data_IF_812355375091
#
_entry.id   IF_812355375091
#
_cell.length_a   1.000
_cell.length_b   1.000
_cell.length_c   1.000
_cell.angle_alpha   90.00
_cell.angle_beta   90.00
_cell.angle_gamma   90.00
#
_symmetry.space_group_name_H-M   'P 1'
#
loop_
_entity.id
_entity.type
_entity.pdbx_description
1 polymer ?
#
# COMPACT_ATOMS: atom_id res chain seq x y z
N UNK A 1 -2.87 20.03 14.40
CA UNK A 1 -1.82 20.08 13.97
C UNK A 1 -0.87 18.84 14.30
N UNK A 2 -0.18 18.52 15.66
CA UNK A 2 0.38 17.34 15.91
C UNK A 2 -0.46 16.15 15.26
N UNK A 3 -1.83 16.15 15.76
CA UNK A 3 -2.42 15.02 15.37
C UNK A 3 -2.49 14.23 14.10
N UNK A 4 -2.55 14.93 13.03
CA UNK A 4 -2.72 14.27 11.78
C UNK A 4 -1.53 14.22 11.34
N UNK A 5 -0.58 14.73 11.68
CA UNK A 5 1.35 14.60 11.23
C UNK A 5 1.64 12.85 12.09
N UNK A 6 1.11 12.85 13.51
CA UNK A 6 1.57 11.09 13.84
C UNK A 6 0.15 10.18 12.90
N UNK A 7 -0.70 10.50 12.65
CA UNK A 7 -1.56 9.83 12.12
C UNK A 7 -1.41 9.54 10.51
N UNK A 8 -0.47 10.52 9.72
CA UNK A 8 0.15 10.25 8.32
C UNK A 8 1.46 8.84 8.60
N UNK A 9 2.00 9.54 9.93
CA UNK A 9 3.25 8.15 10.21
C UNK A 9 2.38 6.81 10.43
N UNK A 10 1.43 6.79 10.96
CA UNK A 10 1.00 5.62 10.70
C UNK A 10 0.37 5.02 9.81
N UNK A 11 -0.08 6.09 9.02
CA UNK A 11 -0.69 4.92 7.73
C UNK A 11 0.38 4.82 6.75
N UNK A 12 1.34 5.08 6.90
CA UNK A 12 2.67 5.68 5.67
C UNK A 12 3.61 3.93 6.70
N UNK A 13 3.43 3.56 7.82
CA UNK A 13 3.75 2.34 8.60
C UNK A 13 2.58 1.53 7.84
N UNK A 14 1.58 1.56 7.74
CA UNK A 14 0.57 0.69 7.66
C UNK A 14 -0.10 0.09 6.09
N UNK A 15 0.88 1.22 4.74
CA UNK A 15 0.95 0.81 3.51
C UNK A 15 2.20 0.09 3.27
N UNK A 16 3.19 -0.30 4.53
CA UNK A 16 4.05 -1.59 3.93
C UNK A 16 3.23 -2.57 4.10
N UNK A 17 2.27 -2.99 4.58
CA UNK A 17 1.34 -3.97 4.99
C UNK A 17 0.99 -4.37 3.34
N UNK A 18 -0.04 -3.54 2.73
CA UNK A 18 -0.24 -3.99 0.80
C UNK A 18 1.24 -4.22 0.66
N UNK A 19 2.06 -2.97 1.04
CA UNK A 19 3.06 -3.66 -0.20
C UNK A 19 3.85 -4.79 -0.01
N UNK A 20 4.34 -5.38 1.27
CA UNK A 20 4.48 -6.95 1.49
C UNK A 20 3.78 -7.89 0.81
N UNK A 21 2.27 -7.82 1.03
CA UNK A 21 1.73 -8.79 0.58
C UNK A 21 1.76 -8.80 -1.47
N UNK A 22 1.91 -7.67 -1.65
CA UNK A 22 1.72 -7.34 -3.10
C UNK A 22 3.24 -8.23 -3.99
N UNK A 23 4.46 -8.13 -3.14
CA UNK A 23 5.66 -8.60 -3.50
C UNK A 23 5.49 -10.29 -3.24
N UNK A 24 4.56 -10.78 -2.16
CA UNK A 24 4.75 -12.41 -2.10
C UNK A 24 3.56 -12.90 -3.03
N UNK A 25 2.37 -11.56 -3.17
CA UNK A 25 1.67 -12.09 -4.51
C UNK A 25 2.51 -12.47 -5.95
N UNK A 26 3.11 -11.19 -6.09
CA UNK A 26 3.66 -11.25 -7.35
C UNK A 26 5.09 -12.58 -7.38
N UNK A 27 5.49 -13.03 -6.63
CA UNK A 27 6.35 -13.69 -6.74
C UNK A 27 5.52 -15.62 -6.58
N UNK A 28 4.15 -15.74 -6.14
CA UNK A 28 3.51 -16.48 -6.52
C UNK A 28 3.03 -16.73 -7.78
N UNK A 29 2.44 -15.44 -8.31
CA UNK A 29 1.60 -15.67 -9.65
C UNK A 29 2.63 -15.91 -10.36
N UNK A 30 3.97 -15.69 -10.51
CA UNK A 30 5.17 -15.96 -11.79
C UNK A 30 5.34 -17.30 -11.05
N UNK A 31 5.60 -17.43 -10.40
CA UNK A 31 5.79 -19.28 -10.30
C UNK A 31 4.65 -19.86 -10.25
N UNK A 32 3.07 -19.56 -10.56
CA UNK A 32 1.91 -20.45 -11.03
C UNK A 32 1.55 -20.04 -12.59
N UNK A 33 2.53 -19.26 -13.52
CA UNK A 33 2.34 -18.63 -14.41
C UNK A 33 0.61 -18.10 -15.05
N UNK A 34 0.51 -17.13 -13.60
CA UNK A 34 -1.16 -16.11 -13.52
C UNK A 34 -0.14 -14.96 -13.85
N UNK A 35 -1.50 -14.38 -14.79
CA UNK A 35 -1.10 -12.98 -14.81
C UNK A 35 -1.27 -12.21 -14.45
N UNK A 36 -0.61 -10.65 -14.46
CA UNK A 36 -0.28 -9.75 -13.35
C UNK A 36 -1.97 -9.01 -13.48
N UNK A 37 -2.43 -8.94 -14.15
CA UNK A 37 -3.83 -8.77 -14.12
C UNK A 37 -4.74 -9.38 -13.15
N UNK A 38 -4.10 -10.43 -12.39
CA UNK A 38 -5.21 -10.80 -11.81
C UNK A 38 -5.56 -10.02 -10.59
N UNK A 39 -6.85 -10.15 -9.97
CA UNK A 39 -7.97 -9.05 -9.46
C UNK A 39 -6.97 -8.87 -7.72
N UNK A 40 -6.14 -9.73 -7.25
CA UNK A 40 -5.69 -9.48 -6.09
C UNK A 40 -4.11 -8.21 -6.17
N UNK A 41 -3.70 -8.63 -7.66
CA UNK A 41 -2.30 -7.74 -7.55
C UNK A 41 -3.11 -6.11 -7.81
N UNK A 42 -4.57 -5.90 -8.15
CA UNK A 42 -4.79 -4.67 -8.13
C UNK A 42 -5.21 -4.39 -7.43
N UNK A 43 -5.76 -5.66 -6.37
CA UNK A 43 -5.91 -4.57 -4.69
C UNK A 43 -5.47 -4.13 -3.76
N UNK A 44 -3.80 -5.06 -3.92
CA UNK A 44 -3.02 -4.81 -2.93
C UNK A 44 -2.18 -4.04 -3.42
N UNK A 45 -1.96 -3.26 -4.86
CA UNK A 45 -1.24 -2.11 -5.47
C UNK A 45 -2.21 -1.14 -5.11
N UNK A 46 -3.64 -1.02 -5.37
CA UNK A 46 -4.46 0.00 -5.34
C UNK A 46 -4.74 0.43 -3.77
N UNK A 47 -4.45 -0.59 -2.84
CA UNK A 47 -4.44 -0.23 -1.24
C UNK A 47 -3.47 0.14 -1.22
N UNK A 48 -1.97 -0.75 -1.09
CA UNK A 48 -0.50 0.63 -0.83
C UNK A 48 -0.95 2.37 -1.20
N UNK A 49 -1.19 2.04 -2.55
CA UNK A 49 -1.10 3.36 -3.10
C UNK A 49 -2.03 4.47 -2.41
N UNK A 50 -3.32 3.88 -2.10
CA UNK A 50 -4.46 5.00 -1.18
C UNK A 50 -3.80 4.92 -0.04
N UNK A 51 -3.31 4.34 0.40
CA UNK A 51 -2.51 4.60 2.38
C UNK A 51 -1.48 5.60 1.99
N UNK A 52 -0.73 5.14 0.89
CA UNK A 52 0.67 6.11 0.97
C UNK A 52 0.26 7.46 0.42
N UNK A 53 -1.12 7.78 -0.16
CA UNK A 53 -1.25 9.13 -1.29
C UNK A 53 -2.22 9.49 0.37
N UNK A 54 -2.77 9.04 1.16
CA UNK A 54 -3.49 9.65 2.17
C UNK A 54 -2.55 10.09 3.46
N UNK A 55 -1.04 9.07 4.24
CA UNK A 55 -0.31 9.28 4.76
C UNK A 55 0.33 10.85 4.30
N UNK A 56 0.67 11.07 3.31
CA UNK A 56 1.11 12.21 2.39
C UNK A 56 0.64 13.70 2.81
N UNK A 57 -0.83 13.32 2.80
CA UNK A 57 -1.52 14.41 2.56
C UNK A 57 -1.97 15.15 3.87
N UNK A 58 -2.10 13.63 4.65
CA UNK A 58 -1.78 14.20 6.13
C UNK A 58 -0.88 14.31 6.97
N UNK A 59 0.39 14.62 6.61
CA UNK A 59 1.32 14.85 6.46
C UNK A 59 1.82 16.18 6.26
N UNK A 60 0.96 16.68 4.85
CA UNK A 60 1.32 17.81 4.50
C UNK A 60 0.47 19.09 5.01
N UNK A 61 -0.43 18.53 5.94
CA UNK A 61 -1.70 19.25 6.29
C UNK A 61 -0.86 20.11 7.51
N UNK A 62 0.58 21.41 7.52
CA UNK A 62 0.39 22.37 8.01
C UNK A 62 -0.92 23.22 8.78
#
# INVERSE_FOLDING_TARGET
MKRNRKLGLVLLALSLVPLGFLTYTLLNIEALNIPITHPRVLIEGSSFVALLVVSFWLSKKK
#
